data_IF_441011971290
#
_entry.id   IF_441011971290
#
_cell.length_a   1.000
_cell.length_b   1.000
_cell.length_c   1.000
_cell.angle_alpha   90.00
_cell.angle_beta   90.00
_cell.angle_gamma   90.00
#
_symmetry.space_group_name_H-M   'P 1'
#
loop_
_entity.id
_entity.type
_entity.pdbx_description
1 polymer ?
#
# COMPACT_ATOMS: atom_id res chain seq x y z
N UNK A 1 -2.82 16.68 9.80
CA UNK A 1 -3.94 16.21 8.80
C UNK A 1 -3.87 14.48 8.66
N UNK A 2 -5.55 14.74 8.17
CA UNK A 2 -5.51 13.36 7.55
C UNK A 2 -5.14 12.74 5.99
N UNK A 3 -5.07 11.24 6.07
CA UNK A 3 -4.80 11.24 5.15
C UNK A 3 -5.61 11.03 4.32
N UNK A 4 -5.48 11.57 3.07
CA UNK A 4 -6.52 11.29 1.71
C UNK A 4 -6.91 9.78 1.62
N UNK A 5 -8.52 9.22 1.37
CA UNK A 5 -9.04 8.01 1.50
C UNK A 5 -7.76 7.75 0.07
N UNK A 6 -7.59 6.37 -0.22
CA UNK A 6 -6.61 5.47 -1.46
C UNK A 6 -7.69 5.95 -2.81
N UNK A 7 -8.97 5.86 -2.90
CA UNK A 7 -9.50 5.91 -4.04
C UNK A 7 -9.49 7.60 -4.60
N UNK A 8 -9.12 8.68 -3.48
CA UNK A 8 -8.69 9.97 -4.01
C UNK A 8 -7.70 10.58 -4.09
N UNK A 9 -6.31 9.50 -3.88
CA UNK A 9 -4.95 9.25 -4.09
C UNK A 9 -4.68 9.39 -6.47
N UNK A 10 -4.12 10.71 -6.67
CA UNK A 10 -3.31 10.33 -7.99
C UNK A 10 -2.50 9.35 -8.08
N UNK A 11 -2.01 8.82 -8.79
CA UNK A 11 -0.97 7.59 -9.34
C UNK A 11 0.35 8.23 -8.89
N UNK A 12 0.52 9.90 -8.87
CA UNK A 12 1.82 10.68 -8.57
C UNK A 12 1.97 10.72 -7.24
N UNK A 13 1.07 10.51 -6.53
CA UNK A 13 1.32 10.69 -4.90
C UNK A 13 1.48 9.56 -4.12
N UNK A 14 2.51 8.97 -4.64
CA UNK A 14 2.95 7.56 -4.27
C UNK A 14 4.11 7.15 -4.35
N UNK A 15 4.23 6.27 -2.81
CA UNK A 15 5.52 5.81 -3.20
C UNK A 15 6.54 4.92 -4.61
N UNK A 16 5.29 4.68 -5.31
CA UNK A 16 5.33 3.79 -6.48
C UNK A 16 5.76 4.99 -7.16
N UNK A 17 5.17 6.14 -7.59
CA UNK A 17 5.87 7.27 -8.43
C UNK A 17 7.28 7.47 -8.67
N UNK A 18 7.92 7.70 -7.16
CA UNK A 18 8.58 7.93 -6.83
C UNK A 18 10.32 6.78 -6.96
N UNK A 19 9.30 5.89 -6.87
CA UNK A 19 10.27 4.10 -7.28
C UNK A 19 10.21 4.10 -8.87
N UNK A 20 9.49 4.73 -9.46
CA UNK A 20 9.72 4.60 -11.22
C UNK A 20 10.11 5.74 -11.77
N UNK A 21 10.50 6.51 -11.35
CA UNK A 21 11.64 8.07 -11.34
C UNK A 21 12.69 7.29 -10.79
N UNK A 22 12.95 6.92 -9.76
CA UNK A 22 14.64 6.44 -9.51
C UNK A 22 14.99 5.75 -10.33
N UNK A 23 14.18 4.40 -10.71
CA UNK A 23 14.31 3.61 -11.78
C UNK A 23 14.71 4.08 -12.97
N UNK A 24 13.93 5.24 -13.28
CA UNK A 24 14.39 5.84 -14.65
C UNK A 24 15.38 6.56 -15.01
N UNK A 25 15.96 7.16 -14.54
CA UNK A 25 17.21 7.94 -13.97
C UNK A 25 18.34 7.50 -13.82
N UNK A 26 17.99 6.52 -12.82
CA UNK A 26 19.66 5.27 -11.87
C UNK A 26 20.30 6.59 -11.02
N UNK A 27 20.82 7.82 -11.42
CA UNK A 27 21.48 9.01 -10.82
C UNK A 27 20.42 9.78 -10.57
N UNK A 28 20.24 10.39 -9.37
CA UNK A 28 19.23 11.15 -9.16
C UNK A 28 19.25 12.19 -7.57
N UNK A 29 18.75 13.62 -7.50
CA UNK A 29 18.60 14.56 -6.22
C UNK A 29 17.33 14.13 -6.15
N UNK A 30 17.10 14.79 -4.91
CA UNK A 30 15.77 14.79 -4.08
C UNK A 30 14.88 15.76 -4.93
N UNK A 31 15.05 16.69 -5.60
CA UNK A 31 14.84 17.94 -6.40
C UNK A 31 14.16 17.17 -7.78
N UNK A 32 14.81 16.25 -8.59
CA UNK A 32 14.06 15.42 -9.64
C UNK A 32 12.93 14.60 -9.49
N UNK A 33 13.58 13.97 -8.23
CA UNK A 33 11.98 12.83 -8.03
C UNK A 33 10.90 13.24 -7.53
N UNK A 34 11.07 15.19 -6.85
CA UNK A 34 9.39 15.71 -6.71
C UNK A 34 9.03 16.65 -7.55
N UNK A 35 10.17 16.86 -8.75
CA UNK A 35 9.84 17.39 -10.19
C UNK A 35 8.74 16.67 -11.02
N UNK A 36 9.22 15.73 -11.03
CA UNK A 36 8.06 14.29 -11.42
C UNK A 36 6.88 13.87 -10.31
N UNK A 37 7.04 14.34 -9.36
CA UNK A 37 5.68 13.63 -8.38
C UNK A 37 5.57 15.14 -7.77
N UNK A 38 3.87 14.53 -7.42
CA UNK A 38 3.78 15.87 -6.47
C UNK A 38 3.55 15.32 -5.37
N UNK A 39 4.43 15.34 -4.44
CA UNK A 39 4.96 14.15 -3.20
C UNK A 39 5.35 15.54 -2.51
N UNK A 40 5.59 15.95 -0.91
CA UNK A 40 6.28 16.81 -0.73
C UNK A 40 7.48 16.39 -0.42
N UNK A 41 8.47 17.49 -0.45
CA UNK A 41 9.84 17.52 -0.02
C UNK A 41 10.15 16.71 0.91
N UNK A 42 9.84 16.56 1.88
CA UNK A 42 10.04 15.95 3.17
C UNK A 42 9.83 14.71 2.70
N UNK A 43 8.53 14.29 2.39
CA UNK A 43 8.27 12.64 2.18
C UNK A 43 8.99 12.06 1.02
N UNK A 44 9.60 12.99 0.44
CA UNK A 44 10.46 12.36 -0.77
C UNK A 44 11.67 11.98 -0.43
N UNK A 45 12.45 12.77 0.85
CA UNK A 45 13.78 12.63 1.22
C UNK A 45 13.51 11.52 2.09
N UNK A 46 12.46 11.61 3.28
CA UNK A 46 11.93 10.01 4.23
C UNK A 46 12.07 9.12 3.45
N UNK A 47 11.44 8.83 2.44
CA UNK A 47 11.84 7.35 1.36
C UNK A 47 12.91 7.32 1.01
N UNK A 48 13.81 8.52 0.31
CA UNK A 48 15.40 8.09 -0.22
C UNK A 48 15.84 7.70 1.12
N UNK A 49 16.21 8.10 1.98
CA UNK A 49 16.65 7.93 3.70
C UNK A 49 16.60 6.84 3.78
N UNK A 50 15.13 5.88 3.64
CA UNK A 50 15.01 4.86 4.40
C UNK A 50 15.39 3.89 2.71
N UNK A 51 15.26 3.99 1.88
CA UNK A 51 16.06 3.54 0.48
C UNK A 51 17.77 2.82 0.73
N UNK A 52 18.19 4.40 1.22
CA UNK A 52 19.54 4.20 1.30
C UNK A 52 19.99 3.12 2.11
N UNK A 53 19.19 3.31 3.30
CA UNK A 53 19.42 2.15 4.79
C UNK A 53 19.45 0.69 4.65
N UNK A 54 18.29 0.77 3.46
CA UNK A 54 17.97 -0.80 3.56
C UNK A 54 18.23 -0.93 2.01
N UNK A 55 19.47 -0.13 1.41
CA UNK A 55 20.52 -0.90 0.60
C UNK A 55 19.62 -0.95 -1.02
N UNK A 56 18.92 0.00 -0.89
CA UNK A 56 18.73 -0.45 -2.07
C UNK A 56 19.09 1.36 -3.23
N UNK A 57 19.54 2.09 -2.74
CA UNK A 57 20.08 2.86 -3.27
C UNK A 57 21.36 3.11 -2.39
N UNK A 58 22.17 4.20 -2.73
CA UNK A 58 23.12 4.93 -2.35
C UNK A 58 23.81 5.91 -2.55
N UNK A 59 24.44 6.71 -1.88
CA UNK A 59 24.82 8.22 -1.94
C UNK A 59 26.00 8.32 -2.51
N UNK A 60 25.80 9.24 -4.00
CA UNK A 60 26.99 9.10 -4.48
C UNK A 60 27.96 9.97 -4.28
N UNK A 61 29.33 9.58 -4.08
CA UNK A 61 30.55 10.10 -3.49
C UNK A 61 31.02 11.92 -3.90
N UNK A 62 31.08 12.65 -3.13
CA UNK A 62 31.28 13.52 -3.13
C UNK A 62 32.02 14.30 -4.45
N UNK A 63 33.38 13.51 -4.40
CA UNK A 63 34.58 13.59 -5.72
C UNK A 63 33.78 13.11 -6.88
N UNK A 64 32.63 12.37 -6.71
CA UNK A 64 32.66 12.02 -8.16
C UNK A 64 31.06 13.11 -8.40
N UNK A 65 30.92 14.36 -8.27
CA UNK A 65 29.78 15.13 -7.91
C UNK A 65 31.00 16.94 -8.41
N UNK A 66 30.46 17.15 -9.67
CA UNK A 66 31.25 18.68 -9.57
C UNK A 66 30.72 19.56 -8.15
N UNK A 67 31.94 20.41 -8.25
CA UNK A 67 31.71 21.13 -7.04
C UNK A 67 30.39 22.09 -6.54
N UNK A 68 30.16 21.97 -5.89
CA UNK A 68 28.76 22.51 -5.33
C UNK A 68 27.38 22.11 -5.69
N UNK A 69 27.24 20.71 -6.59
CA UNK A 69 26.46 19.89 -6.28
C UNK A 69 25.63 19.69 -5.71
N UNK A 70 24.26 19.79 -5.83
CA UNK A 70 23.46 19.03 -4.40
C UNK A 70 23.84 17.57 -4.36
N UNK A 71 23.70 16.62 -3.15
CA UNK A 71 24.00 15.47 -2.85
C UNK A 71 22.56 14.56 -3.84
N UNK A 72 23.59 13.30 -4.20
CA UNK A 72 22.69 12.81 -5.15
C UNK A 72 22.50 11.41 -5.05
N UNK A 73 22.10 10.04 -5.59
CA UNK A 73 22.21 8.59 -4.95
C UNK A 73 22.04 8.30 -6.09
N UNK A 74 22.30 6.98 -6.61
CA UNK A 74 22.47 5.66 -7.50
C UNK A 74 21.53 4.67 -6.83
N UNK A 75 20.89 4.43 -7.81
CA UNK A 75 20.11 2.97 -7.84
C UNK A 75 20.71 1.88 -7.84
N UNK A 76 21.44 0.61 -6.54
CA UNK A 76 22.01 -0.22 -6.43
C UNK A 76 21.54 -1.80 -6.68
N UNK A 77 20.27 -1.67 -6.25
CA UNK A 77 19.63 -2.55 -6.11
C UNK A 77 17.88 -2.14 -6.92
N UNK A 78 17.95 -2.76 -7.97
CA UNK A 78 16.59 -2.60 -8.70
C UNK A 78 15.87 -4.22 -8.28
N UNK A 79 14.51 -3.94 -8.04
CA UNK A 79 13.59 -4.96 -7.55
C UNK A 79 12.31 -5.32 -8.26
N UNK A 80 12.29 -4.36 -9.51
CA UNK A 80 11.08 -4.35 -10.72
C UNK A 80 9.96 -3.53 -10.12
N UNK A 81 9.03 -3.88 -10.99
CA UNK A 81 8.23 -2.74 -11.15
C UNK A 81 7.64 -2.23 -9.33
N UNK A 82 7.54 -3.09 -8.49
CA UNK A 82 6.90 -2.91 -7.20
C UNK A 82 7.97 -2.04 -6.60
N UNK A 83 7.89 -0.55 -6.03
CA UNK A 83 8.11 0.45 -4.99
C UNK A 83 8.44 -0.85 -3.31
N UNK A 84 9.69 -0.26 -3.20
CA UNK A 84 10.22 -1.45 -1.74
C UNK A 84 9.72 -0.51 -0.63
N UNK A 85 8.94 -1.17 0.00
CA UNK A 85 8.47 -0.14 1.56
C UNK A 85 9.29 -0.83 2.42
N UNK A 86 9.60 0.64 2.55
CA UNK A 86 10.90 0.68 3.81
C UNK A 86 10.04 1.89 4.64
N UNK A 87 10.57 1.95 5.62
CA UNK A 87 10.22 2.67 7.01
C UNK A 87 11.68 3.62 6.75
N UNK A 88 11.86 4.94 7.57
CA UNK A 88 12.99 6.08 7.23
C UNK A 88 14.29 5.34 7.71
N UNK A 89 13.95 4.68 8.65
CA UNK A 89 14.81 3.69 9.33
C UNK A 89 15.34 2.41 8.48
N UNK A 90 14.88 2.26 7.76
CA UNK A 90 15.55 1.04 5.96
C UNK A 90 14.91 -0.33 6.79
N UNK A 91 13.61 -0.24 7.85
CA UNK A 91 13.34 -1.64 8.17
C UNK A 91 11.81 -1.67 6.99
N UNK A 92 11.46 -2.98 6.49
CA UNK A 92 10.77 -3.03 5.70
C UNK A 92 9.28 -3.11 6.37
N UNK A 93 8.23 -2.44 5.58
CA UNK A 93 6.85 -2.33 6.06
C UNK A 93 6.43 -3.73 5.63
N UNK A 94 5.75 -4.46 6.61
CA UNK A 94 5.00 -5.77 6.61
C UNK A 94 3.74 -5.40 6.60
N UNK A 95 3.27 -4.21 7.21
CA UNK A 95 1.16 -4.14 7.17
C UNK A 95 1.00 -4.36 6.01
N UNK A 96 -0.11 -4.88 6.07
CA UNK A 96 -0.75 -5.43 4.52
C UNK A 96 -0.23 -6.42 3.84
N UNK A 97 0.92 -6.84 4.05
CA UNK A 97 1.69 -8.02 3.29
C UNK A 97 0.61 -9.50 3.96
N UNK A 98 0.35 -9.77 4.96
CA UNK A 98 -1.00 -11.07 4.85
C UNK A 98 -2.09 -10.44 4.33
N UNK A 99 -2.47 -9.42 3.53
CA UNK A 99 -3.36 -9.58 3.01
C UNK A 99 -3.04 -9.80 1.47
N UNK A 100 -2.14 -9.17 1.08
CA UNK A 100 -1.78 -9.63 -0.08
C UNK A 100 -1.00 -11.03 -0.23
N UNK A 101 -0.41 -12.10 0.74
CA UNK A 101 -0.41 -13.23 0.42
C UNK A 101 -1.84 -14.15 0.50
N UNK A 102 -2.86 -13.32 1.40
CA UNK A 102 -4.04 -14.05 1.27
C UNK A 102 -4.28 -14.11 -0.30
N UNK A 103 -4.08 -12.54 -1.16
CA UNK A 103 -5.32 -12.67 -1.73
C UNK A 103 -4.80 -13.49 -2.89
N UNK A 104 -3.52 -14.01 -3.14
CA UNK A 104 -2.58 -14.55 -3.94
C UNK A 104 -2.73 -15.77 -3.28
N UNK A 105 -2.72 -16.38 -2.12
CA UNK A 105 -3.47 -18.13 -1.83
C UNK A 105 -5.06 -18.35 -2.02
N UNK A 106 -5.68 -17.24 -2.32
CA UNK A 106 -7.08 -17.30 -2.75
C UNK A 106 -7.22 -17.71 -4.05
N UNK A 107 -6.27 -16.82 -4.68
CA UNK A 107 -6.45 -16.92 -6.38
C UNK A 107 -5.53 -18.71 -6.79
N UNK A 108 -4.67 -19.00 -5.85
CA UNK A 108 -4.41 -20.47 -6.56
C UNK A 108 -5.26 -21.48 -5.94
N UNK A 109 -5.84 -21.61 -4.27
CA UNK A 109 -6.65 -22.24 -4.04
C UNK A 109 -8.07 -22.33 -5.13
N UNK A 110 -8.36 -21.34 -4.98
CA UNK A 110 -10.26 -21.32 -5.92
C UNK A 110 -10.79 -21.52 -4.88
N UNK A 111 -10.62 -22.51 -4.09
CA UNK A 111 -11.58 -23.12 -3.02
C UNK A 111 -11.27 -23.18 -1.50
N UNK A 112 -11.64 -22.72 -0.54
CA UNK A 112 -10.28 -22.46 0.48
C UNK A 112 -11.59 -22.24 1.95
N UNK A 113 -11.15 -22.98 3.32
CA UNK A 113 -11.42 -22.56 4.51
C UNK A 113 -10.91 -21.43 4.60
N UNK A 114 -11.34 -20.57 6.32
CA UNK A 114 -10.56 -19.31 6.50
C UNK A 114 -8.87 -20.52 6.94
N UNK A 115 -9.08 -21.33 7.90
CA UNK A 115 -7.67 -22.00 8.41
C UNK A 115 -7.10 -22.72 7.30
N UNK A 116 -7.44 -23.11 6.25
CA UNK A 116 -6.44 -23.24 4.91
C UNK A 116 -6.22 -22.03 4.47
N UNK A 117 -6.64 -20.97 4.39
CA UNK A 117 -6.38 -19.71 3.96
C UNK A 117 -5.12 -19.15 4.68
N UNK A 118 -5.27 -19.10 5.59
CA UNK A 118 -3.89 -18.38 6.82
C UNK A 118 -2.83 -19.29 6.57
N UNK A 119 -3.10 -20.60 6.49
CA UNK A 119 -2.10 -21.55 6.76
C UNK A 119 -1.16 -20.97 5.39
N UNK A 120 -2.28 -21.63 4.16
CA UNK A 120 -1.13 -20.99 2.83
C UNK A 120 -0.61 -19.44 2.87
N UNK A 121 -1.36 -18.69 3.59
CA UNK A 121 -0.97 -17.54 3.83
C UNK A 121 0.40 -16.58 4.26
N UNK A 122 0.61 -17.85 5.05
CA UNK A 122 1.96 -17.85 5.82
C UNK A 122 3.69 -17.73 5.27
N UNK A 123 3.84 -16.56 5.82
CA UNK A 123 5.57 -17.20 5.00
C UNK A 123 6.39 -16.53 6.87
N UNK A 124 8.20 -16.94 6.45
CA UNK A 124 8.54 -16.79 7.12
C UNK A 124 8.99 -15.15 8.10
N UNK A 125 8.51 -14.49 7.34
CA UNK A 125 7.93 -12.65 7.40
C UNK A 125 6.93 -12.49 7.99
N UNK A 126 5.65 -13.23 7.58
CA UNK A 126 4.18 -12.91 8.03
C UNK A 126 3.22 -13.75 8.56
N UNK A 127 3.17 -13.83 9.62
CA UNK A 127 2.25 -14.79 10.20
C UNK A 127 0.60 -14.16 9.94
N UNK A 128 0.06 -14.77 9.41
CA UNK A 128 -1.51 -14.60 9.33
C UNK A 128 -2.22 -15.79 10.60
N UNK A 129 -3.24 -15.37 11.25
CA UNK A 129 -3.75 -16.50 12.10
C UNK A 129 -5.72 -16.39 11.16
N UNK A 130 -5.93 -17.29 11.48
CA UNK A 130 -7.12 -17.34 11.07
C UNK A 130 -8.46 -16.72 11.65
N UNK A 131 -8.76 -16.10 12.06
CA UNK A 131 -9.14 -14.78 12.86
C UNK A 131 -9.39 -13.85 11.64
N UNK A 132 -7.96 -13.43 11.40
CA UNK A 132 -8.05 -12.23 10.34
C UNK A 132 -8.15 -13.06 9.05
N UNK A 133 -7.88 -14.50 8.67
CA UNK A 133 -8.20 -14.80 7.40
C UNK A 133 -9.69 -15.21 6.99
N UNK A 134 -10.79 -15.14 7.83
CA UNK A 134 -11.85 -15.42 8.42
C UNK A 134 -12.48 -13.90 8.25
N UNK A 135 -12.08 -12.85 9.08
CA UNK A 135 -12.31 -11.69 8.58
C UNK A 135 -12.37 -11.09 7.43
N UNK A 136 -10.79 -11.06 6.68
CA UNK A 136 -11.00 -10.95 5.36
C UNK A 136 -11.96 -11.27 4.44
N UNK A 137 -11.84 -12.59 4.77
CA UNK A 137 -12.75 -13.40 3.69
C UNK A 137 -14.05 -13.14 3.66
N UNK A 138 -14.65 -12.95 4.77
CA UNK A 138 -15.90 -12.09 4.52
C UNK A 138 -16.33 -10.62 4.46
N UNK A 139 -15.46 -10.16 4.41
CA UNK A 139 -15.45 -8.49 3.78
C UNK A 139 -15.76 -8.69 2.04
N UNK A 140 -14.36 -9.88 1.57
CA UNK A 140 -14.39 -10.13 0.53
C UNK A 140 -15.66 -10.56 -0.45
N UNK A 141 -16.36 -11.42 0.67
CA UNK A 141 -17.54 -11.78 0.10
C UNK A 141 -18.86 -11.23 0.09
N UNK A 142 -18.82 -9.89 1.11
CA UNK A 142 -20.09 -9.06 0.75
C UNK A 142 -19.50 -7.90 -0.14
N UNK A 143 -18.06 -7.48 -0.62
CA UNK A 143 -17.81 -6.80 -1.33
C UNK A 143 -17.88 -7.87 -3.06
N UNK A 144 -18.76 -9.21 -3.13
CA UNK A 144 -18.74 -9.47 -4.34
C UNK A 144 -17.38 -10.86 -4.59
N UNK A 145 -16.66 -10.51 -4.20
CA UNK A 145 -15.39 -11.18 -4.76
C UNK A 145 -15.54 -12.64 -4.29
N UNK A 146 -15.92 -13.04 -3.22
CA UNK A 146 -16.63 -14.57 -3.13
C UNK A 146 -17.70 -14.72 -2.68
N UNK A 147 -17.81 -16.23 -2.82
CA UNK A 147 -19.34 -17.38 -2.50
C UNK A 147 -19.10 -17.88 -1.49
N UNK A 148 -19.50 -17.53 0.00
CA UNK A 148 -19.44 -18.73 0.75
C UNK A 148 -20.27 -19.31 0.54
N UNK A 149 -20.06 -21.08 0.69
CA UNK A 149 -20.68 -21.94 0.77
C UNK A 149 -21.23 -22.74 2.10
N UNK A 150 -22.60 -23.42 2.76
CA UNK A 150 -22.79 -23.75 3.70
C UNK A 150 -22.04 -24.55 4.85
N UNK A 151 -21.21 -25.19 4.36
CA UNK A 151 -19.78 -26.05 4.96
C UNK A 151 -18.71 -25.00 5.59
N UNK A 152 -19.32 -23.38 5.16
CA UNK A 152 -18.04 -22.86 5.76
C UNK A 152 -17.23 -22.30 5.05
N UNK A 153 -16.84 -22.45 3.76
CA UNK A 153 -15.89 -22.94 2.89
C UNK A 153 -16.13 -21.72 1.96
N UNK A 154 -15.23 -20.48 1.27
CA UNK A 154 -15.49 -19.65 0.22
C UNK A 154 -14.77 -20.24 -1.02
N UNK A 155 -15.06 -19.56 -2.11
CA UNK A 155 -15.18 -19.39 -3.57
C UNK A 155 -14.56 -18.20 -3.98
N UNK A 156 -13.71 -18.02 -4.88
CA UNK A 156 -13.20 -17.27 -5.60
C UNK A 156 -14.26 -16.50 -6.70
N UNK A 157 -14.87 -16.10 -6.90
CA UNK A 157 -15.62 -15.86 -8.42
C UNK A 157 -14.47 -15.65 -9.46
N UNK A 158 -15.14 -16.17 -10.95
CA UNK A 158 -14.16 -16.44 -12.13
C UNK A 158 -13.92 -15.09 -12.62
N UNK A 159 -15.04 -13.96 -12.24
CA UNK A 159 -14.51 -12.32 -12.93
C UNK A 159 -14.18 -11.67 -11.68
N UNK A 160 -14.12 -12.39 -10.71
CA UNK A 160 -14.04 -11.39 -9.31
C UNK A 160 -12.32 -10.99 -9.18
N UNK A 161 -11.31 -11.73 -10.07
CA UNK A 161 -10.02 -11.33 -9.76
C UNK A 161 -9.51 -9.79 -10.36
N UNK A 162 -9.32 -8.89 -10.29
CA UNK A 162 -9.09 -7.37 -10.73
C UNK A 162 -7.82 -7.50 -10.89
N UNK A 163 -6.81 -7.98 -10.39
CA UNK A 163 -5.61 -8.15 -10.53
C UNK A 163 -4.59 -8.35 -9.34
N UNK A 164 -3.32 -8.63 -9.18
CA UNK A 164 -2.49 -8.62 -8.33
C UNK A 164 -2.52 -8.38 -7.22
N UNK A 165 -3.25 -6.66 -6.76
CA UNK A 165 -2.89 -6.24 -5.77
C UNK A 165 -4.22 -6.15 -5.25
N UNK A 166 -4.17 -6.84 -3.58
CA UNK A 166 -5.18 -7.20 -2.77
C UNK A 166 -5.80 -5.80 -2.44
N UNK A 167 -7.40 -6.33 -2.39
CA UNK A 167 -8.58 -5.29 -2.20
C UNK A 167 -8.22 -5.14 -0.93
N UNK A 168 -8.47 -3.50 -0.66
CA UNK A 168 -8.11 -2.78 0.95
C UNK A 168 -9.65 -3.17 1.66
N UNK A 169 -9.63 -3.42 2.68
CA UNK A 169 -10.48 -2.67 3.82
C UNK A 169 -10.34 -1.23 4.42
N UNK A 170 -10.94 -0.27 4.24
CA UNK A 170 -10.82 1.04 4.77
C UNK A 170 -11.68 1.14 5.56
N UNK A 171 -11.53 1.67 6.78
CA UNK A 171 -12.27 2.27 8.04
C UNK A 171 -12.80 3.83 7.28
N UNK A 172 -14.16 3.69 7.64
CA UNK A 172 -15.17 4.93 7.49
C UNK A 172 -15.47 5.97 8.86
N UNK A 173 -14.94 6.76 9.41
CA UNK A 173 -15.36 7.65 10.37
C UNK A 173 -16.39 8.21 9.80
N UNK A 174 -17.48 8.43 11.06
CA UNK A 174 -18.97 8.50 10.79
C UNK A 174 -18.99 9.68 12.01
N UNK A 175 -19.58 10.66 11.72
CA UNK A 175 -20.14 11.84 13.11
C UNK A 175 -22.07 11.84 13.06
N UNK A 176 -22.03 10.86 13.99
CA UNK A 176 -23.66 10.26 14.44
C UNK A 176 -24.12 11.14 15.06
N UNK A 177 -25.40 11.98 15.21
CA UNK A 177 -25.54 12.51 16.00
C UNK A 177 -26.84 11.71 16.86
N UNK A 178 -27.06 11.59 18.33
CA UNK A 178 -28.22 10.39 18.85
C UNK A 178 -29.33 11.13 19.14
N UNK A 179 -29.17 12.76 19.00
CA UNK A 179 -30.60 13.07 19.47
C UNK A 179 -31.18 13.19 17.84
N UNK A 180 -30.56 13.79 16.87
CA UNK A 180 -31.57 13.18 15.38
C UNK A 180 -31.84 11.81 14.64
N UNK A 181 -30.76 10.92 15.18
CA UNK A 181 -31.19 10.11 14.94
C UNK A 181 -30.03 9.61 13.66
N UNK A 182 -29.41 10.57 13.11
CA UNK A 182 -28.91 10.94 12.16
C UNK A 182 -27.42 10.63 11.89
N UNK A 183 -26.52 10.52 10.69
CA UNK A 183 -25.28 10.58 10.62
C UNK A 183 -24.98 12.10 9.77
N UNK A 184 -23.82 12.75 10.75
CA UNK A 184 -24.36 14.43 9.84
C UNK A 184 -22.94 14.25 9.30
N UNK A 185 -21.98 13.33 9.09
CA UNK A 185 -20.63 13.35 8.28
C UNK A 185 -20.15 12.13 8.07
N UNK A 186 -19.53 12.01 6.66
CA UNK A 186 -18.69 11.00 6.61
C UNK A 186 -16.97 10.82 6.26
N UNK A 187 -16.31 10.25 6.51
CA UNK A 187 -14.54 10.87 6.22
C UNK A 187 -14.56 10.15 4.16
N UNK A 188 -15.57 9.42 3.94
CA UNK A 188 -15.90 9.13 2.55
C UNK A 188 -16.24 10.18 1.70
N UNK A 189 -17.68 10.55 1.95
CA UNK A 189 -18.06 11.48 1.40
C UNK A 189 -17.21 13.32 1.50
N UNK A 190 -16.63 13.53 0.74
CA UNK A 190 -16.46 14.77 0.90
C UNK A 190 -16.76 15.93 1.39
N UNK A 191 -16.01 17.06 2.11
CA UNK A 191 -16.74 18.23 2.97
C UNK A 191 -18.02 18.82 2.05
N UNK A 192 -19.28 18.57 2.36
CA UNK A 192 -20.29 18.99 1.85
C UNK A 192 -20.25 20.60 2.46
N UNK A 193 -19.93 21.38 1.73
CA UNK A 193 -20.15 23.09 1.98
C UNK A 193 -21.10 23.77 2.50
N UNK A 194 -21.17 23.68 3.52
CA UNK A 194 -22.45 24.11 4.35
C UNK A 194 -21.69 25.99 4.16
N UNK A 195 -22.01 25.97 2.50
CA UNK A 195 -22.93 27.35 2.49
C UNK A 195 -24.73 27.87 2.71
N UNK A 196 -24.91 28.03 4.08
CA UNK A 196 -26.30 29.44 4.54
C UNK A 196 -26.13 29.89 5.57
#
# INVERSE_FOLDING_TARGET
MALKPMHKRTGLDSRQAIWEAIRAKEVFNIKDLRDETTMKDESVREYVIGLEKAGYVERVPAHELRAGAAACWRLIKDIGFEAPRVRKDGTPVTAGQGRENMWNAMRIMRVFTPRELAVAARTPDCFVNETTAADYARHLHRAGYLRKSDNGSYRMLPKAYTGPRAPMIQRTKVVWDPNQNKIRWRSDEGEVDHDE
#
